data_IF_369915223978
#
_entry.id   IF_369915223978
#
_cell.length_a   1.000
_cell.length_b   1.000
_cell.length_c   1.000
_cell.angle_alpha   90.00
_cell.angle_beta   90.00
_cell.angle_gamma   90.00
#
_symmetry.space_group_name_H-M   'P 1'
#
loop_
_entity.id
_entity.type
_entity.pdbx_description
1 polymer ?
#
# COMPACT_ATOMS: atom_id res chain seq x y z
N UNK A 1 -13.36 3.27 9.85
CA UNK A 1 -11.78 1.81 9.86
C UNK A 1 -10.72 2.93 10.22
N UNK A 2 -10.00 2.25 10.97
CA UNK A 2 -8.63 2.67 11.52
C UNK A 2 -7.10 2.20 9.92
N UNK A 3 -6.18 3.23 9.81
CA UNK A 3 -5.41 3.71 8.76
C UNK A 3 -4.59 2.34 8.48
N UNK A 4 -5.06 1.24 9.24
CA UNK A 4 -4.49 -0.25 9.30
C UNK A 4 -4.87 -0.76 8.39
N UNK A 5 -6.43 -0.84 8.91
CA UNK A 5 -7.43 -1.66 8.00
C UNK A 5 -7.34 -1.19 6.54
N UNK A 6 -7.44 0.00 6.48
CA UNK A 6 -6.78 0.54 4.57
C UNK A 6 -5.99 -0.04 4.31
N UNK A 7 -5.03 -0.17 4.59
CA UNK A 7 -3.32 -0.32 4.55
C UNK A 7 -3.12 -1.88 4.08
N UNK A 8 -4.59 -2.77 5.10
CA UNK A 8 -4.88 -4.12 4.80
C UNK A 8 -5.84 -4.28 3.49
N UNK A 9 -6.56 -3.24 2.87
CA UNK A 9 -7.19 -3.45 1.67
C UNK A 9 -6.55 -4.35 0.43
N UNK A 10 -7.14 -5.05 -0.19
CA UNK A 10 -6.06 -5.86 -1.42
C UNK A 10 -6.79 -5.04 -2.64
N UNK A 11 -6.11 -4.70 -3.12
CA UNK A 11 -6.31 -3.83 -4.58
C UNK A 11 -5.86 -4.47 -5.67
N UNK A 12 -6.46 -4.13 -6.86
CA UNK A 12 -6.05 -5.18 -8.00
C UNK A 12 -4.94 -4.89 -8.49
N UNK A 13 -3.57 -5.31 -9.15
CA UNK A 13 -2.51 -5.04 -9.30
C UNK A 13 -3.04 -5.12 -10.92
N UNK A 14 -2.68 -4.11 -11.90
CA UNK A 14 -2.38 -4.14 -12.82
C UNK A 14 -1.17 -3.83 -13.33
N UNK A 15 -0.45 -4.97 -14.31
CA UNK A 15 0.77 -5.25 -15.01
C UNK A 15 0.71 -5.87 -16.43
N UNK A 16 1.13 -4.44 -17.06
CA UNK A 16 1.95 -4.35 -18.80
C UNK A 16 3.39 -4.09 -19.03
N UNK A 17 3.73 -4.77 -19.96
CA UNK A 17 5.05 -4.33 -20.93
C UNK A 17 4.98 -3.27 -21.22
N UNK A 18 5.03 -2.13 -21.46
CA UNK A 18 5.08 -0.87 -22.61
C UNK A 18 5.79 -0.45 -23.51
N UNK A 19 6.29 -1.19 -24.71
CA UNK A 19 7.41 0.39 -25.30
C UNK A 19 7.17 1.32 -25.48
N UNK A 20 8.08 2.33 -25.30
CA UNK A 20 8.11 3.71 -25.22
C UNK A 20 8.25 4.16 -26.80
N UNK A 21 8.05 5.33 -26.59
CA UNK A 21 8.47 6.21 -28.17
C UNK A 21 9.66 5.79 -28.77
N UNK A 22 11.00 5.96 -27.66
CA UNK A 22 12.32 5.54 -28.11
C UNK A 22 12.92 3.99 -28.30
N UNK A 23 11.52 3.41 -28.16
CA UNK A 23 12.03 2.13 -28.32
C UNK A 23 12.69 1.03 -27.15
N UNK A 24 12.45 1.84 -25.85
CA UNK A 24 13.00 1.21 -24.51
C UNK A 24 11.18 0.19 -23.96
N UNK A 25 11.84 -0.39 -23.55
CA UNK A 25 10.54 -1.12 -23.05
C UNK A 25 10.16 -1.31 -21.26
N UNK A 26 9.33 -0.63 -20.65
CA UNK A 26 8.95 -0.48 -19.44
C UNK A 26 8.67 -1.79 -18.92
N UNK A 27 8.06 -1.50 -17.67
CA UNK A 27 6.84 -2.43 -16.61
C UNK A 27 6.16 -1.59 -16.35
N UNK A 28 5.02 -1.27 -16.64
CA UNK A 28 4.12 -0.55 -16.33
C UNK A 28 2.92 -1.22 -15.32
N UNK A 29 3.22 -0.64 -14.02
CA UNK A 29 2.14 -0.96 -12.75
C UNK A 29 1.04 -0.29 -12.35
N UNK A 30 -0.08 -0.54 -12.08
CA UNK A 30 -1.07 -0.02 -11.46
C UNK A 30 -1.75 -0.08 -10.05
N UNK A 31 -2.37 0.17 -9.32
CA UNK A 31 -3.97 0.13 -8.76
C UNK A 31 -5.11 0.88 -9.22
N UNK A 32 -5.72 0.81 -10.21
CA UNK A 32 -6.53 1.13 -10.58
C UNK A 32 -8.31 1.89 -9.58
N UNK A 33 -8.00 1.29 -8.62
CA UNK A 33 -9.21 1.26 -7.78
C UNK A 33 -8.71 2.79 -6.89
N UNK A 34 -7.49 3.42 -7.02
CA UNK A 34 -6.72 3.97 -6.20
C UNK A 34 -6.26 5.17 -7.39
N UNK A 35 -6.68 6.49 -7.26
CA UNK A 35 -6.62 7.47 -8.44
C UNK A 35 -5.28 7.86 -8.32
N UNK A 36 -4.72 7.58 -9.39
CA UNK A 36 -3.23 8.34 -10.42
C UNK A 36 -1.95 7.06 -9.79
N UNK A 37 -2.64 6.00 -8.98
CA UNK A 37 -1.70 5.33 -8.53
C UNK A 37 -1.10 4.19 -9.35
N UNK A 38 -0.04 4.57 -9.93
CA UNK A 38 0.79 3.90 -11.36
C UNK A 38 2.25 3.96 -10.95
N UNK A 39 2.82 3.29 -11.36
CA UNK A 39 4.88 2.84 -11.39
C UNK A 39 4.95 2.97 -12.89
N UNK A 40 6.24 2.82 -12.96
CA UNK A 40 7.16 2.45 -14.35
C UNK A 40 8.10 2.01 -14.27
N UNK A 41 9.20 1.38 -14.59
CA UNK A 41 10.42 1.13 -14.25
C UNK A 41 10.80 -0.12 -15.60
N UNK A 42 11.96 -0.18 -16.42
CA UNK A 42 12.69 -1.08 -17.05
C UNK A 42 13.56 -2.36 -15.83
N UNK A 43 12.71 -2.09 -14.39
CA UNK A 43 13.16 -3.46 -13.69
C UNK A 43 11.33 -3.69 -12.92
N UNK A 44 11.49 -5.08 -12.79
CA UNK A 44 10.06 -5.41 -12.53
C UNK A 44 9.51 -4.73 -10.80
N UNK A 45 10.55 -4.85 -10.07
CA UNK A 45 10.80 -5.07 -8.67
C UNK A 45 10.61 -3.35 -8.40
N UNK A 46 11.20 -2.36 -9.08
CA UNK A 46 11.66 -1.51 -9.34
C UNK A 46 10.05 -0.06 -9.22
N UNK A 47 9.03 -1.43 -10.45
CA UNK A 47 7.95 -0.57 -10.27
C UNK A 47 6.96 -1.14 -9.19
N UNK A 48 7.18 -2.44 -8.76
CA UNK A 48 6.20 -2.59 -7.45
C UNK A 48 6.96 -2.09 -6.19
N UNK A 49 8.11 -2.13 -5.97
CA UNK A 49 8.12 -1.04 -5.00
C UNK A 49 7.69 0.08 -5.01
N UNK A 50 8.02 1.10 -5.95
CA UNK A 50 7.22 2.34 -6.23
C UNK A 50 6.18 2.49 -6.49
N UNK A 51 5.22 0.98 -7.01
CA UNK A 51 3.75 1.63 -6.61
C UNK A 51 3.57 1.05 -5.28
N UNK A 52 3.73 0.46 -4.40
CA UNK A 52 3.45 -0.11 -3.02
C UNK A 52 3.52 1.38 -2.46
N UNK A 53 4.99 2.17 -2.23
CA UNK A 53 5.19 3.15 -1.85
C UNK A 53 4.66 4.29 -1.89
N UNK A 54 3.68 4.49 -3.37
CA UNK A 54 2.83 5.49 -3.64
C UNK A 54 1.74 5.13 -3.01
N UNK A 55 1.37 3.96 -3.10
CA UNK A 55 -0.39 3.64 -2.75
C UNK A 55 -0.31 3.68 -1.19
N UNK A 56 0.97 3.44 -0.06
CA UNK A 56 1.25 3.80 1.06
C UNK A 56 0.81 4.94 1.50
N UNK A 57 1.83 5.96 1.09
CA UNK A 57 1.70 7.32 1.38
C UNK A 57 0.57 7.86 0.91
N UNK A 58 -0.03 7.73 -0.48
CA UNK A 58 -1.36 7.66 -0.82
C UNK A 58 -2.11 7.57 0.24
N UNK A 59 -2.59 6.46 0.94
CA UNK A 59 -3.68 5.81 1.73
C UNK A 59 -3.49 6.71 2.88
N UNK A 60 -2.15 7.15 3.70
CA UNK A 60 -1.94 7.96 4.61
C UNK A 60 -2.11 9.13 4.41
N UNK A 61 -1.73 9.97 3.67
CA UNK A 61 -2.24 11.14 3.15
C UNK A 61 -3.99 10.95 2.68
N UNK A 62 -4.49 10.64 2.39
CA UNK A 62 -6.44 10.68 2.31
C UNK A 62 -6.97 10.11 3.60
N UNK A 63 -6.39 9.38 4.27
CA UNK A 63 -6.93 9.52 5.74
C UNK A 63 -6.46 10.73 6.50
N UNK A 64 -5.34 11.06 6.72
CA UNK A 64 -5.02 12.27 7.35
C UNK A 64 -5.24 13.37 6.70
N UNK A 65 -6.19 13.48 5.54
CA UNK A 65 -7.05 14.35 4.98
C UNK A 65 -8.99 14.22 5.31
N UNK A 66 -8.74 13.21 6.18
CA UNK A 66 -10.49 12.69 6.37
C UNK A 66 -11.15 12.41 5.26
N UNK A 67 -10.14 11.87 4.22
CA UNK A 67 -10.75 11.36 2.88
C UNK A 67 -11.03 9.70 3.09
N UNK A 68 -11.84 9.38 2.55
CA UNK A 68 -11.69 7.73 3.33
C UNK A 68 -11.46 7.28 1.69
N UNK A 69 -10.46 6.08 1.74
CA UNK A 69 -9.52 5.51 0.74
C UNK A 69 -10.85 4.56 0.28
N UNK A 70 -10.96 3.71 -1.43
CA UNK A 70 -11.70 2.81 -1.76
C UNK A 70 -11.16 1.53 -1.19
N UNK A 71 -12.37 0.90 -0.78
CA UNK A 71 -12.61 -0.64 -0.29
C UNK A 71 -13.47 -1.49 -1.06
N UNK A 72 -12.56 -1.90 -2.37
CA UNK A 72 -13.01 -2.64 -3.05
C UNK A 72 -13.43 -4.36 -2.64
N UNK A 73 -12.77 -4.97 -1.51
CA UNK A 73 -12.66 -5.59 -0.87
C UNK A 73 -12.54 -5.52 0.68
N UNK A 74 -12.43 -6.59 1.54
CA UNK A 74 -12.17 -6.63 2.40
C UNK A 74 -11.21 -6.83 3.04
N UNK A 75 -10.40 -6.20 4.34
CA UNK A 75 -9.01 -5.58 4.80
C UNK A 75 -8.99 -7.41 5.15
N UNK A 76 -7.29 -7.51 4.91
CA UNK A 76 -6.67 -9.10 4.83
C UNK A 76 -6.17 -9.03 6.74
N UNK A 77 -6.65 -10.13 7.46
CA UNK A 77 -6.30 -9.70 8.37
C UNK A 77 -4.75 -10.42 8.95
N UNK A 78 -3.82 -10.61 8.06
CA UNK A 78 -2.50 -11.51 8.08
C UNK A 78 -1.63 -10.85 7.45
N UNK A 79 -2.22 -9.27 7.17
CA UNK A 79 -1.34 -8.19 6.18
C UNK A 79 -0.53 -7.73 7.78
N UNK A 80 0.91 -7.47 7.40
CA UNK A 80 1.74 -6.44 8.22
C UNK A 80 2.31 -5.01 6.97
N UNK A 81 1.39 -4.34 6.61
CA UNK A 81 1.62 -3.60 6.69
C UNK A 81 2.83 -2.57 6.74
N UNK A 82 3.45 -2.54 7.62
CA UNK A 82 4.39 -1.68 8.29
C UNK A 82 5.81 -2.51 7.79
N UNK A 83 5.57 -3.71 7.94
CA UNK A 83 6.89 -4.70 7.24
C UNK A 83 6.98 -4.07 5.84
N UNK A 84 5.69 -3.81 4.63
CA UNK A 84 5.64 -3.41 3.60
C UNK A 84 6.02 -2.17 3.23
N UNK A 85 6.06 -1.07 3.81
CA UNK A 85 6.57 0.35 4.14
C UNK A 85 7.82 0.51 4.10
N UNK A 86 8.70 -0.67 5.12
CA UNK A 86 9.70 -0.63 5.13
C UNK A 86 10.43 -1.39 4.04
N UNK A 87 9.96 -2.15 3.60
CA UNK A 87 10.37 -2.74 2.45
C UNK A 87 11.02 -1.96 1.26
N UNK A 88 9.70 -1.03 1.07
CA UNK A 88 9.74 0.14 -0.24
C UNK A 88 10.03 1.50 -0.01
N UNK A 89 10.95 1.14 1.25
CA UNK A 89 11.26 2.60 1.52
C UNK A 89 10.33 3.65 1.89
N UNK A 90 9.34 3.86 2.75
CA UNK A 90 8.68 4.95 3.00
C UNK A 90 9.15 5.51 4.20
N UNK A 91 8.70 7.00 4.70
CA UNK A 91 9.68 8.13 5.72
C UNK A 91 9.37 6.87 7.11
N UNK A 92 10.61 7.37 7.91
CA UNK A 92 10.89 6.85 9.35
C UNK A 92 9.22 7.47 9.95
N UNK A 93 8.81 9.06 10.09
CA UNK A 93 7.72 9.17 10.44
C UNK A 93 6.29 8.79 10.23
N UNK A 94 6.17 8.18 8.50
CA UNK A 94 5.17 7.40 8.35
C UNK A 94 4.87 5.69 8.50
N UNK A 95 6.42 5.18 9.04
CA UNK A 95 6.23 3.73 9.40
C UNK A 95 5.87 3.90 10.95
N UNK A 96 6.24 5.01 11.46
CA UNK A 96 6.21 4.98 13.29
C UNK A 96 4.47 5.32 12.85
N UNK A 97 3.82 5.91 12.26
CA UNK A 97 2.41 6.08 12.48
C UNK A 97 1.52 5.02 12.13
N UNK A 98 2.23 4.06 11.17
CA UNK A 98 1.42 2.91 11.10
C UNK A 98 1.81 2.00 12.03
N UNK A 99 2.60 1.61 12.94
CA UNK A 99 2.82 1.31 14.02
C UNK A 99 2.10 1.54 15.31
N UNK A 100 2.01 2.98 15.81
CA UNK A 100 0.90 3.08 16.59
C UNK A 100 -0.21 2.83 16.48
N UNK A 101 -1.29 2.88 15.54
CA UNK A 101 -1.99 2.43 14.59
C UNK A 101 -2.10 0.83 14.94
N UNK A 102 -1.11 0.12 14.76
CA UNK A 102 -1.37 -1.26 15.18
C UNK A 102 -1.06 -1.72 16.99
N UNK A 103 -0.59 -0.42 17.36
CA UNK A 103 -0.08 -0.69 18.75
C UNK A 103 -1.61 -0.15 19.41
N UNK A 104 -2.49 0.27 18.78
CA UNK A 104 -3.70 0.23 19.64
C UNK A 104 -4.39 -0.89 19.63
N UNK A 105 -4.02 -2.31 19.63
CA UNK A 105 -5.03 -3.28 19.07
C UNK A 105 -4.01 -4.21 20.26
N UNK A 106 -4.75 -4.32 21.47
CA UNK A 106 -4.05 -5.78 22.31
C UNK A 106 -5.16 -5.98 23.15
N UNK A 107 -5.18 -7.20 23.82
CA UNK A 107 -4.75 -8.40 23.14
C UNK A 107 -6.94 -9.08 22.97
N UNK A 108 -6.48 -10.27 22.46
CA UNK A 108 -7.66 -11.22 22.22
C UNK A 108 -7.49 -11.82 23.78
N UNK A 109 -8.64 -11.70 25.02
CA UNK A 109 -8.96 -12.15 26.13
C UNK A 109 -8.60 -13.81 25.92
N UNK A 110 -7.25 -14.05 26.48
CA UNK A 110 -7.55 -15.81 26.69
C UNK A 110 -8.89 -16.22 27.41
N UNK A 111 -9.83 -16.81 27.06
CA UNK A 111 -10.95 -17.78 27.27
C UNK A 111 -9.61 -18.62 28.07
N UNK A 112 -9.74 -18.72 29.13
CA UNK A 112 -9.31 -20.24 30.28
C UNK A 112 -10.26 -20.80 29.78
N UNK A 113 -9.98 -22.13 29.18
CA UNK A 113 -11.00 -23.70 29.58
C UNK A 113 -10.31 -24.52 30.81
#
# INVERSE_FOLDING_TARGET
>A
MRLIDYLCVPYRLEAATTELADGSWVRRVAYPELPECTAESTVVEDALCQLERRRVEMIVRMVGDGCAPPVPRPPLRDCDPAWVARQVGVSPDLIALIDRCDATTVPEQETNF
#
